data_IF_106672567536
#
_entry.id   IF_106672567536
#
_cell.length_a   1.000
_cell.length_b   1.000
_cell.length_c   1.000
_cell.angle_alpha   90.00
_cell.angle_beta   90.00
_cell.angle_gamma   90.00
#
_symmetry.space_group_name_H-M   'P 1'
#
loop_
_entity.id
_entity.type
_entity.pdbx_description
1 polymer ?
#
# COMPACT_ATOMS: atom_id res chain seq x y z
N UNK A 1 -1.57 21.35 -6.70
CA UNK A 1 -2.52 20.14 -6.05
C UNK A 1 -3.93 20.89 -6.04
N UNK A 2 -4.65 20.42 -5.98
CA UNK A 2 -6.33 20.57 -6.29
C UNK A 2 -7.20 20.20 -4.88
N UNK A 3 -7.82 20.52 -3.96
CA UNK A 3 -8.78 20.23 -3.00
C UNK A 3 -10.41 20.19 -3.55
N UNK A 4 -11.28 18.99 -3.19
CA UNK A 4 -12.37 18.46 -3.81
C UNK A 4 -12.94 17.86 -3.23
N UNK A 5 -14.62 17.95 -3.59
CA UNK A 5 -15.48 17.21 -3.06
C UNK A 5 -15.53 16.09 -4.45
N UNK A 6 -15.80 15.28 -4.65
CA UNK A 6 -16.26 14.23 -5.25
C UNK A 6 -17.56 13.49 -5.29
N UNK A 7 -18.34 13.66 -4.03
CA UNK A 7 -19.52 12.94 -3.93
C UNK A 7 -18.94 11.56 -3.48
N UNK A 8 -17.69 10.72 -2.86
CA UNK A 8 -17.15 10.01 -2.07
C UNK A 8 -17.02 8.97 -3.77
N UNK A 9 -16.80 9.74 -4.76
CA UNK A 9 -16.26 8.44 -6.26
C UNK A 9 -14.62 8.47 -5.91
N UNK A 10 -14.09 9.14 -5.85
CA UNK A 10 -12.50 9.21 -6.05
C UNK A 10 -11.39 9.66 -5.20
N UNK A 11 -11.00 8.77 -4.69
CA UNK A 11 -10.08 9.30 -3.62
C UNK A 11 -9.16 10.91 -3.96
N UNK A 12 -8.55 10.00 -4.77
CA UNK A 12 -6.96 11.02 -5.36
C UNK A 12 -7.27 10.21 -6.83
N UNK A 13 -6.36 11.34 -7.69
CA UNK A 13 -6.33 11.26 -9.24
C UNK A 13 -5.65 12.50 -9.93
N UNK A 14 -4.66 11.67 -11.11
CA UNK A 14 -4.04 12.99 -11.59
C UNK A 14 -4.89 13.16 -13.00
N UNK A 15 -4.70 14.79 -13.06
CA UNK A 15 -5.05 15.26 -14.27
C UNK A 15 -4.55 16.16 -14.97
N UNK A 16 -4.90 16.81 -16.22
CA UNK A 16 -4.04 17.97 -16.71
C UNK A 16 -4.79 19.39 -16.26
N UNK A 17 -4.37 20.09 -15.97
CA UNK A 17 -5.22 21.68 -15.37
C UNK A 17 -5.57 22.13 -16.93
N UNK A 18 -6.61 23.43 -16.69
CA UNK A 18 -6.78 23.85 -18.10
C UNK A 18 -5.20 24.78 -19.27
N UNK A 19 -4.33 25.09 -17.94
CA UNK A 19 -3.07 24.90 -19.06
C UNK A 19 -2.40 23.79 -18.98
N UNK A 20 -2.77 22.70 -19.37
CA UNK A 20 -2.28 21.67 -19.97
C UNK A 20 -1.09 21.00 -18.70
N UNK A 21 -1.33 21.54 -17.53
CA UNK A 21 -0.21 21.46 -16.55
C UNK A 21 -0.68 19.83 -15.78
N UNK A 22 0.16 19.37 -15.62
CA UNK A 22 0.09 17.93 -14.38
C UNK A 22 -0.07 18.28 -13.06
N UNK A 23 -1.76 17.82 -12.75
CA UNK A 23 -2.25 18.23 -11.75
C UNK A 23 -2.90 16.87 -11.14
N UNK A 24 -2.95 17.27 -9.90
CA UNK A 24 -3.29 16.25 -8.13
C UNK A 24 -4.80 16.56 -8.01
N UNK A 25 -5.42 15.88 -7.83
CA UNK A 25 -6.81 16.17 -7.35
C UNK A 25 -6.72 15.45 -6.07
N UNK A 26 -7.24 15.92 -5.02
CA UNK A 26 -7.63 15.24 -3.29
C UNK A 26 -9.01 15.26 -3.20
N UNK A 27 -9.74 14.33 -3.23
CA UNK A 27 -11.20 13.99 -2.43
C UNK A 27 -11.10 14.21 -1.08
N UNK A 28 -11.68 15.49 -0.33
CA UNK A 28 -11.52 16.00 1.23
C UNK A 28 -13.06 14.91 1.70
N UNK A 29 -13.71 14.67 0.91
CA UNK A 29 -15.11 13.57 1.18
C UNK A 29 -14.60 12.47 2.38
N UNK A 30 -13.82 11.98 1.41
CA UNK A 30 -12.91 10.79 1.34
C UNK A 30 -11.69 10.39 2.59
N UNK A 31 -11.70 11.54 3.50
CA UNK A 31 -11.04 11.61 4.55
C UNK A 31 -11.66 12.31 5.75
N UNK A 32 -12.69 11.88 6.01
CA UNK A 32 -13.26 12.61 6.99
C UNK A 32 -12.96 11.71 8.44
N UNK A 33 -12.43 10.30 8.36
CA UNK A 33 -12.16 9.92 9.78
C UNK A 33 -12.88 8.49 9.32
N UNK A 34 -11.95 7.61 10.31
CA UNK A 34 -12.75 6.13 10.43
C UNK A 34 -14.07 5.75 11.20
N UNK A 35 -14.44 6.93 12.28
CA UNK A 35 -16.02 7.05 12.55
C UNK A 35 -16.47 7.59 11.78
N UNK A 36 -16.66 8.17 10.76
CA UNK A 36 -17.64 8.67 9.52
C UNK A 36 -18.32 6.98 8.66
N UNK A 37 -19.87 7.24 8.76
CA UNK A 37 -20.48 6.39 8.39
C UNK A 37 -20.48 5.61 6.80
N UNK A 38 -19.27 5.77 6.19
CA UNK A 38 -18.97 5.53 5.47
C UNK A 38 -19.73 4.24 4.18
N UNK A 39 -19.72 3.26 5.08
CA UNK A 39 -20.78 2.28 4.86
C UNK A 39 -22.31 2.56 4.97
N UNK A 40 -22.07 3.39 5.19
CA UNK A 40 -24.51 3.53 5.32
C UNK A 40 -24.37 4.44 3.80
N UNK A 41 -23.65 4.97 3.02
CA UNK A 41 -23.83 6.16 2.13
C UNK A 41 -24.27 4.74 0.93
N UNK A 42 -23.49 4.14 0.68
CA UNK A 42 -23.86 2.38 -0.23
C UNK A 42 -23.67 1.59 0.55
N UNK A 43 -24.15 1.05 1.26
CA UNK A 43 -23.92 -0.45 1.58
C UNK A 43 -23.16 -1.48 0.94
N UNK A 44 -23.17 -1.69 0.02
CA UNK A 44 -23.03 -2.58 -1.09
C UNK A 44 -21.83 -2.50 -1.72
N UNK A 45 -21.18 -1.26 -1.39
CA UNK A 45 -20.04 -0.77 -2.47
C UNK A 45 -19.02 -1.48 -1.49
N UNK A 46 -17.56 -2.42 -2.01
CA UNK A 46 -16.58 -2.53 -1.13
C UNK A 46 -15.78 -1.80 -0.62
N UNK A 47 -15.61 -0.89 -1.24
CA UNK A 47 -14.59 0.14 -1.15
C UNK A 47 -15.07 1.19 -0.06
N UNK A 48 -15.88 0.51 0.62
CA UNK A 48 -16.38 1.22 1.86
C UNK A 48 -16.12 0.16 3.22
N UNK A 49 -15.61 -1.03 3.03
CA UNK A 49 -15.29 -1.83 4.24
C UNK A 49 -14.79 -1.31 4.99
N UNK A 50 -14.81 -1.74 6.21
CA UNK A 50 -14.20 -1.26 7.34
C UNK A 50 -12.90 -1.50 7.34
N UNK A 51 -12.12 -2.62 6.52
CA UNK A 51 -10.73 -2.39 6.67
C UNK A 51 -9.97 -1.63 5.94
N UNK A 52 -10.96 -1.16 4.92
CA UNK A 52 -10.11 0.15 4.18
C UNK A 52 -10.58 1.43 4.54
N UNK A 53 -11.70 1.65 5.21
CA UNK A 53 -12.05 3.20 5.48
C UNK A 53 -11.29 3.87 6.56
N UNK A 54 -10.53 2.56 7.63
CA UNK A 54 -10.00 2.80 8.13
C UNK A 54 -8.50 3.78 7.70
N UNK A 55 -8.10 3.91 6.93
CA UNK A 55 -7.26 5.05 6.49
C UNK A 55 -7.46 5.92 5.53
N UNK A 56 -9.20 6.30 5.91
CA UNK A 56 -9.77 7.46 5.29
C UNK A 56 -9.88 8.52 6.37
N UNK A 57 -9.00 8.80 6.87
CA UNK A 57 -8.48 10.02 8.23
C UNK A 57 -7.21 10.93 7.50
N UNK A 58 -7.46 12.19 8.35
CA UNK A 58 -6.26 12.70 7.95
C UNK A 58 -4.55 12.34 8.14
N UNK A 59 -4.57 11.60 9.32
CA UNK A 59 -3.16 11.03 9.13
C UNK A 59 -2.68 9.99 8.05
N UNK A 60 -3.93 10.14 7.08
CA UNK A 60 -3.58 8.82 5.94
C UNK A 60 -3.80 9.63 4.66
N UNK A 61 -3.88 10.77 4.98
CA UNK A 61 -3.76 11.65 3.25
C UNK A 61 -2.82 12.25 2.92
N UNK A 62 -1.67 12.61 3.83
CA UNK A 62 -0.33 12.92 2.92
C UNK A 62 0.66 11.60 2.46
N UNK A 63 0.07 10.87 3.07
CA UNK A 63 0.41 9.37 2.65
C UNK A 63 -0.31 8.79 1.47
N UNK A 64 -1.46 8.93 1.09
CA UNK A 64 -2.27 8.91 0.33
C UNK A 64 -2.07 9.53 -0.94
N UNK A 65 -1.47 11.24 -0.97
CA UNK A 65 -1.28 11.69 -1.86
C UNK A 65 -0.09 11.83 -2.57
N UNK A 66 1.00 11.69 -1.73
CA UNK A 66 2.05 11.53 -2.06
C UNK A 66 2.33 9.93 -2.83
N UNK A 67 1.28 8.97 -2.33
CA UNK A 67 1.73 7.42 -2.86
C UNK A 67 1.23 7.42 -4.47
N UNK A 68 0.18 8.33 -5.06
CA UNK A 68 0.04 8.53 -6.45
C UNK A 68 1.01 9.40 -7.09
N UNK A 69 1.56 10.06 -6.92
CA UNK A 69 2.90 10.35 -7.34
C UNK A 69 4.01 9.23 -7.42
N UNK A 70 4.09 9.14 -6.55
CA UNK A 70 5.45 7.51 -6.20
C UNK A 70 4.74 6.75 -7.44
N UNK A 71 3.56 5.86 -7.37
CA UNK A 71 2.91 5.20 -8.16
C UNK A 71 3.37 5.54 -9.43
N UNK A 72 3.06 6.68 -10.47
CA UNK A 72 3.62 6.99 -11.15
C UNK A 72 4.85 7.12 -11.85
N UNK A 73 5.60 7.42 -10.91
CA UNK A 73 7.22 7.11 -11.31
C UNK A 73 7.92 6.13 -11.34
N UNK A 74 7.23 4.78 -10.38
CA UNK A 74 7.84 3.48 -10.50
C UNK A 74 7.15 2.88 -11.60
N UNK A 75 5.79 3.58 -11.82
CA UNK A 75 5.18 2.18 -12.82
C UNK A 75 4.58 1.12 -12.41
N UNK A 76 4.74 0.08 -13.68
CA UNK A 76 4.40 -1.28 -13.18
C UNK A 76 5.37 -2.42 -12.74
N UNK A 77 4.96 -3.59 -11.97
CA UNK A 77 6.28 -4.68 -11.45
C UNK A 77 6.67 -5.07 -13.20
N UNK A 78 7.93 -4.89 -12.90
CA UNK A 78 9.02 -5.75 -13.89
C UNK A 78 8.83 -7.33 -13.78
N UNK A 79 7.92 -7.86 -14.24
CA UNK A 79 7.45 -9.06 -14.08
C UNK A 79 6.00 -9.73 -13.59
N UNK A 80 5.75 -10.98 -14.19
CA UNK A 80 4.32 -11.98 -13.19
C UNK A 80 4.52 -13.00 -12.08
N UNK A 81 5.30 -12.67 -11.44
CA UNK A 81 5.32 -13.98 -10.51
C UNK A 81 4.91 -12.87 -9.04
N UNK A 82 4.65 -13.39 -8.46
CA UNK A 82 4.45 -12.64 -7.15
C UNK A 82 5.79 -11.92 -6.54
N UNK A 83 7.00 -12.93 -6.51
CA UNK A 83 8.00 -12.07 -5.75
C UNK A 83 8.62 -10.76 -6.58
N UNK A 84 7.70 -10.56 -7.70
CA UNK A 84 8.16 -8.79 -8.59
C UNK A 84 7.24 -8.19 -8.45
N UNK A 85 6.19 -8.59 -7.91
CA UNK A 85 5.13 -7.77 -7.30
C UNK A 85 5.14 -7.12 -5.91
N UNK A 86 5.78 -8.38 -4.99
CA UNK A 86 6.65 -7.75 -3.98
C UNK A 86 7.54 -7.14 -3.54
N UNK A 87 8.50 -7.36 -4.92
CA UNK A 87 9.70 -6.29 -4.83
C UNK A 87 9.36 -5.02 -5.32
N UNK A 88 8.13 -4.96 -6.30
CA UNK A 88 7.84 -3.74 -7.14
C UNK A 88 6.90 -3.00 -5.59
N UNK A 89 5.78 -3.39 -4.89
CA UNK A 89 5.46 -2.27 -4.00
C UNK A 89 6.16 -2.14 -2.70
N UNK A 90 7.17 -3.72 -2.43
CA UNK A 90 8.56 -2.96 -1.64
C UNK A 90 9.28 -1.97 -2.28
N UNK A 91 9.48 -1.56 -3.25
CA UNK A 91 10.29 -0.15 -4.00
C UNK A 91 9.25 0.76 -3.35
N UNK A 92 8.13 0.64 -3.46
CA UNK A 92 6.69 1.88 -3.65
C UNK A 92 7.17 2.31 -1.84
N UNK A 93 6.93 1.74 -0.85
CA UNK A 93 6.68 1.57 0.59
C UNK A 93 7.88 2.00 1.01
N UNK A 94 9.18 1.85 0.73
CA UNK A 94 10.34 1.98 1.08
C UNK A 94 10.58 3.40 0.59
N UNK A 95 10.09 3.77 -0.74
CA UNK A 95 10.20 5.38 -1.26
C UNK A 95 9.54 5.95 -0.47
N UNK A 96 7.72 5.57 0.23
CA UNK A 96 6.86 6.49 0.72
C UNK A 96 7.80 6.80 2.18
N UNK A 97 8.81 5.78 2.29
CA UNK A 97 9.05 5.66 4.08
C UNK A 97 10.14 6.95 3.94
N UNK A 98 11.05 7.10 3.40
CA UNK A 98 12.00 7.58 3.24
C UNK A 98 11.59 9.42 2.76
N UNK A 99 10.15 9.36 1.95
CA UNK A 99 9.65 10.77 1.61
C UNK A 99 8.94 11.36 2.39
N UNK A 100 9.28 10.61 4.28
CA UNK A 100 7.95 11.22 5.16
C UNK A 100 8.36 10.20 6.26
N UNK A 101 9.99 10.96 6.53
CA UNK A 101 10.59 10.33 7.82
C UNK A 101 9.93 9.64 8.97
N UNK A 102 9.30 11.13 9.15
CA UNK A 102 8.62 11.29 10.62
C UNK A 102 7.03 10.54 10.32
N UNK A 103 6.65 9.92 9.16
CA UNK A 103 5.20 9.13 9.02
C UNK A 103 5.87 7.65 10.04
N UNK A 104 5.03 7.06 11.15
CA UNK A 104 4.96 5.76 11.64
C UNK A 104 4.74 4.51 10.57
N UNK A 105 5.14 3.67 10.52
CA UNK A 105 5.21 2.75 9.86
C UNK A 105 3.86 1.95 9.25
N UNK A 106 2.94 2.04 10.59
CA UNK A 106 1.62 1.81 10.00
C UNK A 106 0.81 2.38 9.25
N UNK A 107 1.36 3.90 9.13
CA UNK A 107 0.53 4.50 8.52
C UNK A 107 0.65 4.43 6.93
N UNK A 108 2.70 4.19 6.81
CA UNK A 108 2.78 3.77 5.47
C UNK A 108 2.47 2.29 4.76
N UNK A 109 2.01 1.35 5.53
CA UNK A 109 0.89 0.36 5.55
C UNK A 109 0.12 0.05 5.52
N UNK A 110 -0.51 1.21 5.90
CA UNK A 110 -2.04 1.30 6.20
C UNK A 110 -2.71 -0.04 7.37
N UNK A 111 -1.68 -0.42 7.97
CA UNK A 111 -1.67 -1.58 9.28
C UNK A 111 -2.39 -0.16 10.28
N UNK A 112 -3.23 -1.08 11.43
CA UNK A 112 -3.25 -0.86 12.74
C UNK A 112 -1.87 -1.25 13.54
N UNK A 113 -1.38 -0.40 14.86
CA UNK A 113 -0.63 -0.75 15.64
C UNK A 113 -0.66 -2.04 15.69
N UNK A 114 -1.54 -2.85 15.94
CA UNK A 114 -1.68 -4.16 16.51
C UNK A 114 -1.40 -4.81 15.43
N UNK A 115 -1.58 -4.77 14.18
CA UNK A 115 -1.30 -5.08 12.47
C UNK A 115 0.52 -4.86 12.46
N UNK A 116 0.87 -4.04 12.46
CA UNK A 116 2.03 -3.63 12.22
C UNK A 116 3.09 -4.32 13.20
N UNK A 117 2.83 -4.79 14.46
CA UNK A 117 3.52 -5.31 15.80
C UNK A 117 3.31 -6.92 15.34
N UNK A 118 2.10 -7.15 14.82
CA UNK A 118 1.81 -8.47 14.59
C UNK A 118 2.98 -9.29 13.24
N UNK A 119 2.84 -8.23 12.42
CA UNK A 119 3.73 -8.64 11.08
C UNK A 119 5.28 -9.10 11.42
N UNK A 120 5.56 -7.33 12.09
CA UNK A 120 7.04 -7.51 12.91
C UNK A 120 7.28 -8.90 13.50
N UNK A 121 6.58 -9.40 14.08
CA UNK A 121 6.70 -10.26 15.38
C UNK A 121 6.82 -11.40 14.56
N UNK A 122 6.22 -11.83 13.17
CA UNK A 122 6.13 -12.90 12.70
C UNK A 122 6.74 -12.95 10.98
N UNK A 123 7.44 -11.41 10.99
CA UNK A 123 7.80 -11.71 9.67
C UNK A 123 9.13 -13.48 9.44
N UNK A 124 9.53 -13.57 10.20
CA UNK A 124 10.08 -15.07 9.28
C UNK A 124 9.02 -15.96 9.04
N UNK A 125 7.19 -16.50 10.01
CA UNK A 125 6.79 -17.33 9.90
C UNK A 125 5.67 -16.93 8.36
N UNK A 126 6.23 -15.82 7.83
CA UNK A 126 5.16 -15.08 7.02
C UNK A 126 6.58 -16.03 5.95
N UNK A 127 7.59 -15.10 5.59
CA UNK A 127 8.74 -15.67 4.91
C UNK A 127 8.66 -17.60 4.56
N UNK A 128 8.42 -18.11 5.41
CA UNK A 128 8.25 -19.63 5.95
C UNK A 128 6.96 -20.30 4.85
N UNK A 129 6.01 -19.67 5.58
CA UNK A 129 4.26 -19.55 4.81
C UNK A 129 4.79 -19.24 3.34
N UNK A 130 5.35 -18.26 2.45
CA UNK A 130 5.26 -18.03 1.23
C UNK A 130 6.19 -19.01 0.44
N UNK A 131 7.41 -19.77 1.35
CA UNK A 131 7.82 -20.65 0.82
C UNK A 131 7.38 -22.11 0.66
N UNK A 132 6.76 -22.99 1.82
CA UNK A 132 6.13 -23.84 1.68
C UNK A 132 4.96 -24.28 0.86
N UNK A 133 4.58 -22.97 0.52
CA UNK A 133 3.28 -22.62 -0.35
C UNK A 133 3.85 -22.48 -2.11
N UNK A 134 5.09 -22.53 -1.78
CA UNK A 134 5.49 -21.79 -3.23
C UNK A 134 4.84 -20.87 -4.20
N UNK A 135 4.79 -20.01 -3.28
CA UNK A 135 3.59 -18.83 -3.72
C UNK A 135 5.02 -17.60 -4.23
N UNK A 136 6.38 -17.89 -4.23
CA UNK A 136 7.33 -16.80 -4.21
C UNK A 136 7.13 -16.70 -6.32
N UNK A 137 7.23 -17.62 -6.47
CA UNK A 137 6.70 -18.04 -8.02
C UNK A 137 5.71 -18.20 -8.88
N UNK A 138 4.60 -18.20 -7.96
CA UNK A 138 3.79 -18.38 -8.02
C UNK A 138 2.64 -17.19 -9.47
N UNK A 139 2.24 -17.05 -10.68
CA UNK A 139 1.98 -16.26 -11.45
C UNK A 139 0.78 -15.82 -12.18
N UNK A 140 -0.35 -16.57 -11.37
CA UNK A 140 -1.84 -16.35 -11.15
C UNK A 140 -2.56 -15.32 -10.27
N UNK A 141 -2.85 -14.38 -10.45
CA UNK A 141 -3.24 -13.04 -10.29
C UNK A 141 -4.31 -13.06 -9.02
N UNK A 142 -5.15 -13.99 -9.44
CA UNK A 142 -6.37 -14.04 -8.32
C UNK A 142 -5.52 -15.00 -7.01
N UNK A 143 -4.50 -15.68 -7.29
CA UNK A 143 -3.84 -16.09 -6.13
C UNK A 143 -2.93 -15.42 -5.50
N UNK A 144 -2.24 -14.55 -5.99
CA UNK A 144 -1.32 -13.91 -5.75
C UNK A 144 -1.88 -12.22 -4.85
N UNK A 145 -3.07 -11.91 -5.77
CA UNK A 145 -3.75 -10.58 -4.92
C UNK A 145 -4.21 -10.95 -3.32
N UNK A 146 -4.38 -12.39 -3.11
CA UNK A 146 -5.15 -12.63 -1.99
C UNK A 146 -3.73 -12.04 -0.79
N UNK A 147 -2.17 -11.96 -1.28
CA UNK A 147 -1.73 -11.40 -0.39
C UNK A 147 -0.83 -9.96 -0.44
N UNK A 148 -1.55 -9.78 -1.95
CA UNK A 148 -1.20 -8.58 -2.25
C UNK A 148 -1.91 -7.28 -1.77
N UNK A 149 -3.63 -7.38 -2.26
CA UNK A 149 -4.43 -6.22 -1.87
C UNK A 149 -4.63 -5.76 -0.62
N UNK A 150 -5.33 -4.90 -0.21
CA UNK A 150 -5.75 -5.42 0.99
C UNK A 150 -7.24 -5.56 0.96
N UNK A 151 -7.25 -6.57 2.72
CA UNK A 151 -7.93 -8.13 2.96
C UNK A 151 -8.31 -7.46 4.61
N UNK A 152 -9.15 -8.37 5.05
CA UNK A 152 -9.52 -8.18 6.72
C UNK A 152 -7.94 -9.43 7.10
N UNK A 153 -7.56 -10.23 6.41
CA UNK A 153 -6.43 -11.13 6.55
C UNK A 153 -5.50 -12.21 5.75
N UNK A 154 -4.27 -12.17 5.57
CA UNK A 154 -4.29 -13.02 4.79
C UNK A 154 -4.52 -14.65 4.72
N UNK A 155 -4.95 -15.32 3.56
CA UNK A 155 -5.68 -16.33 3.45
C UNK A 155 -4.88 -17.79 4.15
N UNK A 156 -5.00 -18.54 5.13
CA UNK A 156 -4.06 -19.44 5.03
C UNK A 156 -3.11 -19.33 6.20
N UNK A 157 -3.13 -18.09 6.56
CA UNK A 157 -2.43 -17.62 7.89
C UNK A 157 -3.09 -17.28 8.98
N UNK A 158 -3.04 -17.12 10.49
CA UNK A 158 -3.44 -17.15 11.73
C UNK A 158 -3.97 -15.96 11.32
N UNK A 159 -5.41 -15.85 11.99
CA UNK A 159 -6.23 -15.15 11.78
C UNK A 159 -6.01 -13.36 11.97
N UNK A 160 -5.27 -13.26 12.99
CA UNK A 160 -4.30 -12.25 13.20
C UNK A 160 -3.49 -11.51 11.71
N UNK A 161 -3.25 -12.50 10.99
CA UNK A 161 -1.89 -11.88 9.65
C UNK A 161 -2.97 -10.92 9.46
N UNK A 162 -2.33 -9.92 9.10
CA UNK A 162 -3.46 -8.60 8.00
C UNK A 162 -3.34 -8.97 6.76
N UNK A 163 -3.92 -8.41 5.77
CA UNK A 163 -4.24 -8.51 4.20
C UNK A 163 -2.44 -7.90 4.04
N UNK A 164 -2.40 -7.92 3.00
CA UNK A 164 -1.35 -7.28 2.11
C UNK A 164 0.52 -7.95 2.84
N UNK A 165 0.49 -9.27 3.60
CA UNK A 165 1.97 -9.55 4.19
C UNK A 165 2.92 -9.52 3.07
N UNK A 166 2.32 -9.68 1.66
CA UNK A 166 3.28 -9.84 0.21
C UNK A 166 4.06 -8.15 0.45
N UNK A 167 3.43 -7.53 0.54
CA UNK A 167 3.84 -6.06 0.67
C UNK A 167 4.96 -5.75 1.86
N UNK A 168 4.57 -6.23 2.61
CA UNK A 168 5.11 -6.03 3.80
C UNK A 168 6.60 -7.05 3.65
N UNK A 169 6.46 -8.04 3.40
CA UNK A 169 7.81 -9.09 3.23
C UNK A 169 8.68 -8.28 2.01
N UNK A 170 7.82 -7.85 0.68
CA UNK A 170 8.65 -6.70 -0.07
C UNK A 170 9.52 -5.62 0.31
N UNK A 171 8.81 -5.11 1.38
CA UNK A 171 9.03 -4.03 1.85
C UNK A 171 10.33 -4.28 2.90
N UNK A 172 10.43 -5.52 3.30
CA UNK A 172 11.67 -5.60 4.38
C UNK A 172 12.74 -5.75 3.14
N UNK A 173 12.79 -6.99 2.07
CA UNK A 173 13.19 -7.15 1.11
C UNK A 173 14.36 -5.98 0.41
N UNK A 174 13.28 -5.06 0.34
CA UNK A 174 13.88 -3.55 -0.10
C UNK A 174 14.89 -2.84 0.63
N UNK A 175 14.43 -2.72 2.23
CA UNK A 175 14.85 -2.40 3.03
C UNK A 175 16.27 -2.91 3.35
N UNK A 176 16.45 -4.08 3.75
CA UNK A 176 17.99 -5.07 3.63
C UNK A 176 18.63 -5.18 2.26
N UNK A 177 17.99 -4.69 1.12
CA UNK A 177 18.52 -4.51 0.18
C UNK A 177 19.40 -3.04 0.02
N UNK A 178 18.58 -2.20 0.31
CA UNK A 178 19.46 -1.01 0.28
C UNK A 178 20.71 -0.54 1.50
N UNK A 179 20.18 -0.96 2.39
CA UNK A 179 21.27 -1.39 3.98
C UNK A 179 22.46 -2.11 2.93
N UNK A 180 22.33 -2.97 2.36
CA UNK A 180 23.28 -3.67 1.95
C UNK A 180 24.35 -2.49 1.04
N UNK A 181 23.95 -1.80 0.39
CA UNK A 181 23.70 -1.52 -1.09
C UNK A 181 23.84 0.34 -0.44
N UNK A 182 24.51 0.99 0.13
CA UNK A 182 24.76 2.48 0.59
C UNK A 182 24.84 3.88 -0.24
N UNK A 183 25.41 3.19 -1.52
CA UNK A 183 25.80 3.70 -2.59
C UNK A 183 24.56 3.97 -3.54
N UNK A 184 23.78 3.44 -3.26
CA UNK A 184 22.08 3.05 -4.65
C UNK A 184 21.42 4.29 -4.10
N UNK A 185 21.01 4.93 -4.89
CA UNK A 185 20.21 6.27 -4.37
C UNK A 185 18.41 5.37 -4.54
N UNK A 186 17.43 6.66 -4.51
CA UNK A 186 16.15 6.13 -4.62
C UNK A 186 16.17 6.15 -6.18
N UNK A 187 16.64 6.75 -6.69
CA UNK A 187 16.76 6.96 -8.39
C UNK A 187 17.23 5.70 -8.84
N UNK A 188 18.36 5.26 -8.61
CA UNK A 188 18.46 3.70 -8.72
C UNK A 188 17.64 3.24 -9.03
N UNK A 189 17.14 3.13 -7.37
CA UNK A 189 16.19 1.94 -7.36
C UNK A 189 14.47 2.21 -7.74
N UNK A 190 14.08 2.81 -8.53
CA UNK A 190 13.11 2.96 -9.61
C UNK A 190 13.48 2.84 -10.72
N UNK A 191 14.48 3.16 -11.15
CA UNK A 191 15.48 2.25 -13.12
C UNK A 191 15.15 0.55 -12.90
#
# INVERSE_FOLDING_TARGET
IYTMNTGFNYQRFLFADDNEKNALGVSLDLFLGDDYPYKRLDPQNPSFSKYLTRSFDKEHLVKKTVEILVDDQIGTANGVRMIDHMIHNGKRLYILDHLMPETHDSIIMEYTTKQMQWASNNELSMWGFFFDQELFYETNMMSINKYLSPSPNSPGMPTEAPGRTANYIGWQIVKKFMQKNPKLTMLDLIA
#
